data_IF_873498242885
#
_entry.id   IF_873498242885
#
_cell.length_a   1.000
_cell.length_b   1.000
_cell.length_c   1.000
_cell.angle_alpha   90.00
_cell.angle_beta   90.00
_cell.angle_gamma   90.00
#
_symmetry.space_group_name_H-M   'P 1'
#
loop_
_entity.id
_entity.type
_entity.pdbx_description
1 polymer ?
#
# COMPACT_ATOMS: atom_id res chain seq x y z
N UNK A 1 -6.74 -6.46 7.79
CA UNK A 1 -5.33 -5.77 7.42
C UNK A 1 -5.87 -4.91 6.38
N UNK A 2 -4.71 -3.78 6.33
CA UNK A 2 -4.77 -2.32 5.50
C UNK A 2 -3.46 -2.85 4.44
N UNK A 3 -3.23 -2.38 3.35
CA UNK A 3 -1.96 -2.94 2.10
C UNK A 3 -2.19 -2.02 1.14
N UNK A 4 -1.25 -1.27 0.52
CA UNK A 4 -1.14 -0.06 0.02
C UNK A 4 -0.22 -0.46 -1.05
N UNK A 5 -1.17 -1.26 -2.11
CA UNK A 5 -0.31 -2.02 -3.53
C UNK A 5 -0.66 -1.26 -4.64
N UNK A 6 0.84 -1.19 -5.36
CA UNK A 6 1.40 -0.96 -6.96
C UNK A 6 1.43 -1.52 -7.83
N UNK A 7 0.97 -1.59 -8.68
CA UNK A 7 1.77 -2.43 -10.13
C UNK A 7 2.91 -1.60 -10.58
N UNK A 8 4.10 -2.24 -10.76
CA UNK A 8 5.00 -1.51 -11.17
C UNK A 8 4.96 -1.39 -13.13
N UNK A 9 5.90 -0.31 -12.79
CA UNK A 9 5.82 0.85 -13.69
C UNK A 9 6.58 -0.05 -15.40
N UNK A 10 7.49 -1.10 -14.91
CA UNK A 10 8.02 -1.80 -15.64
C UNK A 10 7.78 -3.19 -15.91
N UNK A 11 7.06 -3.73 -15.25
CA UNK A 11 6.50 -4.97 -15.13
C UNK A 11 5.23 -5.53 -16.55
N UNK A 12 5.88 -5.86 -17.55
CA UNK A 12 4.23 -6.23 -18.51
C UNK A 12 3.35 -6.85 -17.60
N UNK A 13 3.60 -7.88 -16.60
CA UNK A 13 2.92 -8.61 -15.75
C UNK A 13 2.60 -8.55 -14.56
N UNK A 14 2.23 -7.21 -14.23
CA UNK A 14 1.74 -6.20 -13.15
C UNK A 14 1.91 -7.04 -11.85
N UNK A 15 0.72 -7.52 -10.86
CA UNK A 15 1.57 -7.45 -9.43
C UNK A 15 2.24 -8.76 -9.56
N UNK A 16 3.46 -8.96 -9.44
CA UNK A 16 4.20 -10.59 -9.10
C UNK A 16 3.29 -11.09 -7.67
N UNK A 17 4.65 -12.36 -7.78
CA UNK A 17 3.76 -13.70 -6.48
C UNK A 17 3.40 -13.20 -5.27
N UNK A 18 4.93 -12.61 -5.22
CA UNK A 18 6.13 -12.53 -3.97
C UNK A 18 4.55 -11.52 -3.04
N UNK A 19 4.20 -10.53 -3.44
CA UNK A 19 3.48 -9.53 -2.80
C UNK A 19 2.05 -10.02 -2.61
N UNK A 20 1.56 -11.14 -2.98
CA UNK A 20 0.25 -12.31 -2.59
C UNK A 20 0.81 -12.89 -2.09
N UNK A 21 1.74 -13.63 -1.88
CA UNK A 21 2.09 -14.34 -0.98
C UNK A 21 2.41 -14.10 0.53
N UNK A 22 3.18 -12.59 0.38
CA UNK A 22 3.10 -11.96 1.68
C UNK A 22 1.73 -11.25 1.83
N UNK A 23 0.84 -10.95 1.29
CA UNK A 23 -0.49 -10.49 2.07
C UNK A 23 -1.46 -12.19 2.39
N UNK A 24 -1.34 -12.92 2.13
CA UNK A 24 -1.70 -14.08 2.59
C UNK A 24 -1.54 -14.23 3.80
N UNK A 25 0.07 -14.24 4.14
CA UNK A 25 0.87 -14.40 5.22
C UNK A 25 0.30 -13.73 5.93
N UNK A 26 0.40 -12.10 5.70
CA UNK A 26 0.46 -11.20 6.64
C UNK A 26 -1.21 -10.97 7.53
N UNK A 27 -2.53 -11.79 6.05
CA UNK A 27 -3.17 -11.47 6.18
C UNK A 27 -4.30 -12.40 8.02
N UNK A 28 -3.06 -13.92 7.67
CA UNK A 28 -3.77 -14.94 8.65
C UNK A 28 -2.38 -14.67 9.97
N UNK A 29 -1.79 -13.66 9.89
CA UNK A 29 -0.48 -13.29 11.09
C UNK A 29 -1.61 -12.56 11.75
N UNK A 30 -2.40 -11.43 11.05
CA UNK A 30 -3.06 -10.84 11.72
C UNK A 30 -4.45 -11.22 12.35
N UNK A 31 -5.18 -12.50 11.61
CA UNK A 31 -5.99 -12.64 11.85
C UNK A 31 -7.19 -11.76 11.53
N UNK A 32 -7.10 -11.39 10.26
CA UNK A 32 -7.63 -10.16 9.66
C UNK A 32 -8.92 -11.20 9.39
N UNK A 33 -9.66 -10.40 9.37
CA UNK A 33 -11.48 -10.28 8.84
C UNK A 33 -12.02 -10.03 6.98
N UNK A 34 -10.98 -9.35 7.09
CA UNK A 34 -10.75 -8.40 5.64
C UNK A 34 -9.65 -8.11 5.47
N UNK A 35 -9.25 -7.90 3.99
CA UNK A 35 -8.32 -7.08 3.89
C UNK A 35 -8.92 -5.99 2.74
N UNK A 36 -8.20 -4.85 3.26
CA UNK A 36 -8.26 -3.42 2.34
C UNK A 36 -7.20 -2.98 1.60
N UNK A 37 -7.41 -2.91 0.20
CA UNK A 37 -6.19 -2.16 -0.49
C UNK A 37 -6.78 -0.95 -0.91
N UNK A 38 -5.47 -0.29 -0.89
CA UNK A 38 -4.85 0.83 -1.14
C UNK A 38 -4.07 0.96 -2.55
N UNK A 39 -4.76 1.88 -3.87
CA UNK A 39 -3.88 2.46 -4.89
C UNK A 39 -4.39 1.49 -5.67
N UNK A 40 -3.21 1.13 -6.95
CA UNK A 40 -3.58 0.70 -8.37
C UNK A 40 -3.56 -1.18 -8.30
N UNK A 41 -4.48 -1.94 -8.39
CA UNK A 41 -4.61 -3.19 -8.79
C UNK A 41 -4.26 -4.14 -9.92
N UNK A 42 -4.14 -2.99 -11.06
CA UNK A 42 -4.20 -3.39 -12.11
C UNK A 42 -3.20 -2.00 -13.19
N UNK A 43 -2.82 -1.69 -14.08
CA UNK A 43 -2.39 -1.09 -14.91
C UNK A 43 -3.64 -0.56 -16.21
N UNK A 44 -3.87 1.06 -15.86
CA UNK A 44 -5.33 0.78 -16.80
C UNK A 44 -4.79 0.83 -18.72
N UNK A 45 -3.69 0.66 -18.59
CA UNK A 45 -3.21 0.32 -20.07
C UNK A 45 -3.29 -0.36 -20.75
N UNK A 46 -3.36 -1.83 -19.64
CA UNK A 46 -2.30 -3.03 -20.36
C UNK A 46 -3.52 -3.86 -19.96
N UNK A 47 -3.62 -5.69 -20.53
CA UNK A 47 -3.97 -6.68 -20.88
C UNK A 47 -3.68 -6.91 -19.35
N UNK A 48 -5.31 -7.66 -18.76
CA UNK A 48 -4.72 -8.62 -17.87
C UNK A 48 -4.17 -9.75 -18.78
N UNK A 49 -2.95 -10.33 -18.11
CA UNK A 49 -1.98 -11.62 -18.61
C UNK A 49 -3.02 -13.04 -17.89
N UNK A 50 -2.80 -14.22 -18.80
CA UNK A 50 -2.94 -15.45 -18.17
C UNK A 50 -2.49 -15.78 -16.70
N UNK A 51 -1.38 -15.05 -16.65
CA UNK A 51 -0.40 -14.94 -15.73
C UNK A 51 -0.59 -14.72 -14.34
N UNK A 52 -1.39 -13.64 -14.76
CA UNK A 52 -1.82 -13.04 -13.65
C UNK A 52 -3.16 -13.51 -12.62
N UNK A 53 -3.83 -14.10 -13.72
CA UNK A 53 -5.25 -14.70 -13.47
C UNK A 53 -4.79 -15.96 -12.63
N UNK A 54 -3.99 -16.58 -13.19
CA UNK A 54 -3.24 -18.01 -12.49
C UNK A 54 -3.19 -17.28 -11.20
N UNK A 55 -1.57 -16.56 -11.22
CA UNK A 55 -1.23 -16.03 -9.75
C UNK A 55 -2.77 -15.49 -8.47
N UNK A 56 -3.43 -14.65 -9.35
CA UNK A 56 -4.44 -14.63 -8.45
C UNK A 56 -5.30 -15.53 -8.00
N UNK A 57 -6.13 -16.32 -8.72
CA UNK A 57 -6.58 -18.01 -8.76
C UNK A 57 -5.77 -18.66 -7.42
N UNK A 58 -4.39 -18.97 -7.45
CA UNK A 58 -3.90 -19.61 -6.34
C UNK A 58 -3.60 -18.75 -4.85
N UNK A 59 -3.87 -17.27 -5.46
CA UNK A 59 -3.40 -16.48 -4.13
C UNK A 59 -5.64 -16.90 -3.06
N UNK A 60 -6.38 -16.53 -4.16
CA UNK A 60 -7.44 -16.91 -3.71
C UNK A 60 -8.05 -18.14 -3.22
N UNK A 61 -6.89 -19.12 -3.81
CA UNK A 61 -7.77 -20.64 -2.78
C UNK A 61 -6.49 -20.68 -1.31
N UNK A 62 -5.40 -19.20 -1.20
CA UNK A 62 -4.62 -19.66 0.13
C UNK A 62 -5.45 -18.92 1.26
N UNK A 63 -6.15 -17.68 0.75
CA UNK A 63 -6.78 -17.07 0.93
C UNK A 63 -8.21 -16.16 0.71
N UNK A 64 -9.22 -16.68 1.11
CA UNK A 64 -10.37 -16.56 1.41
C UNK A 64 -11.21 -15.47 1.89
N UNK A 65 -10.16 -14.33 2.58
CA UNK A 65 -11.49 -13.36 2.96
C UNK A 65 -11.82 -12.06 2.06
N UNK A 66 -12.78 -11.81 2.61
CA UNK A 66 -13.33 -10.62 1.13
C UNK A 66 -12.07 -9.49 1.42
N UNK A 67 -11.98 -8.97 0.17
CA UNK A 67 -11.19 -7.99 -0.02
C UNK A 67 -11.63 -6.28 -1.00
N UNK A 68 -11.89 -5.73 0.17
CA UNK A 68 -11.64 -4.42 -0.80
C UNK A 68 -11.08 -3.70 -1.30
N UNK A 69 -10.99 -3.11 -1.94
CA UNK A 69 -10.21 -1.76 -2.93
C UNK A 69 -10.73 -0.02 -2.82
N UNK A 70 -10.13 0.12 -2.88
CA UNK A 70 -10.25 1.66 -3.04
C UNK A 70 -8.76 1.85 -4.15
N UNK A 71 -9.39 2.45 -5.51
CA UNK A 71 -8.92 2.85 -6.57
C UNK A 71 -7.94 3.85 -5.58
N UNK A 72 -6.60 4.37 -6.69
CA UNK A 72 -6.14 5.81 -6.30
C UNK A 72 -6.49 7.15 -7.37
N UNK A 73 -6.74 7.47 -6.71
CA UNK A 73 -7.53 9.29 -7.76
C UNK A 73 -6.41 9.22 -8.52
N UNK A 74 -6.97 9.09 -9.93
CA UNK A 74 -6.46 9.83 -11.03
C UNK A 74 -5.92 9.07 -12.14
N UNK A 75 -6.29 7.96 -11.83
CA UNK A 75 -6.79 6.69 -12.72
C UNK A 75 -8.28 6.30 -13.54
N UNK A 76 -8.81 7.66 -14.09
CA UNK A 76 -9.84 7.56 -14.30
C UNK A 76 -10.73 6.39 -15.14
N UNK A 77 -9.42 5.83 -15.69
CA UNK A 77 -9.57 4.51 -16.54
C UNK A 77 -8.96 3.24 -16.35
N UNK A 78 -9.01 2.94 -14.58
CA UNK A 78 -8.53 2.12 -14.27
C UNK A 78 -9.81 0.31 -14.10
N UNK A 79 -9.21 -0.46 -15.10
CA UNK A 79 -9.89 -1.76 -15.62
C UNK A 79 -10.70 -2.17 -14.28
N UNK A 80 -11.76 -2.09 -14.26
CA UNK A 80 -12.42 -3.17 -13.17
C UNK A 80 -11.58 -4.49 -12.80
N UNK A 81 -11.61 -5.08 -11.91
CA UNK A 81 -10.86 -6.15 -11.38
C UNK A 81 -12.05 -7.36 -11.97
N UNK A 82 -11.18 -8.62 -12.53
CA UNK A 82 -11.91 -9.46 -13.03
C UNK A 82 -12.79 -10.15 -11.96
N UNK A 83 -14.12 -10.05 -12.08
CA UNK A 83 -15.10 -10.70 -11.36
C UNK A 83 -14.19 -12.00 -11.06
N UNK A 84 -13.62 -13.04 -11.05
CA UNK A 84 -13.29 -14.08 -10.74
C UNK A 84 -12.30 -13.84 -9.24
N UNK A 85 -11.47 -12.60 -9.28
CA UNK A 85 -11.23 -12.38 -8.28
C UNK A 85 -12.09 -11.92 -6.94
N UNK A 86 -13.00 -11.74 -6.99
CA UNK A 86 -13.90 -11.70 -5.99
C UNK A 86 -13.67 -10.22 -5.37
N UNK A 87 -13.09 -8.98 -5.24
CA UNK A 87 -12.64 -7.45 -5.27
C UNK A 87 -14.16 -7.25 -5.56
N UNK A 88 -14.22 -6.50 -4.06
CA UNK A 88 -15.57 -5.30 -4.07
C UNK A 88 -14.91 -4.06 -4.06
N UNK A 89 -15.10 -3.04 -5.38
CA UNK A 89 -14.54 -1.90 -5.50
C UNK A 89 -15.66 -1.52 -4.23
N UNK A 90 -14.51 -0.28 -3.79
CA UNK A 90 -15.23 0.66 -2.79
C UNK A 90 -15.18 2.20 -3.57
N UNK A 91 -16.26 3.34 -3.11
CA UNK A 91 -15.60 4.43 -3.58
C UNK A 91 -14.71 4.94 -3.33
N UNK A 92 -13.77 6.04 -3.89
CA UNK A 92 -12.46 6.62 -3.92
C UNK A 92 -12.16 7.10 -2.04
N UNK A 93 -13.17 6.94 -1.35
CA UNK A 93 -13.30 6.87 0.32
C UNK A 93 -14.59 6.12 0.80
N UNK A 94 -13.68 5.82 2.03
CA UNK A 94 -14.77 5.21 2.88
C UNK A 94 -14.40 5.38 4.49
N UNK A 95 -15.27 5.39 5.25
CA UNK A 95 -15.05 5.65 6.86
C UNK A 95 -14.96 4.07 8.14
N UNK A 96 -14.31 3.93 8.33
CA UNK A 96 -14.66 3.00 9.72
C UNK A 96 -14.10 3.90 11.08
N UNK A 97 -15.10 3.85 12.02
CA UNK A 97 -14.88 4.27 13.48
C UNK A 97 -14.36 5.58 13.25
N UNK A 98 -14.36 6.53 12.77
CA UNK A 98 -13.92 7.87 12.57
C UNK A 98 -12.43 7.54 11.70
N UNK A 99 -11.77 6.92 11.21
CA UNK A 99 -10.65 6.88 10.76
C UNK A 99 -11.20 6.66 8.98
N UNK A 100 -10.78 7.52 8.08
CA UNK A 100 -11.09 7.10 6.74
C UNK A 100 -9.88 6.95 6.20
N UNK A 101 -10.02 6.55 5.02
CA UNK A 101 -9.31 5.56 4.10
C UNK A 101 -9.30 6.03 3.10
N UNK A 102 -8.29 6.43 1.89
CA UNK A 102 -8.50 6.99 0.64
C UNK A 102 -7.33 7.90 0.42
N UNK A 103 -8.00 8.74 -1.13
CA UNK A 103 -6.68 9.09 -1.36
C UNK A 103 -6.68 10.86 -0.64
N UNK A 104 -7.33 11.28 -0.12
CA UNK A 104 -7.39 12.46 -0.05
C UNK A 104 -7.66 12.91 1.29
N UNK A 105 -6.89 13.72 1.97
CA UNK A 105 -6.67 14.15 3.65
C UNK A 105 -8.05 15.38 4.32
N UNK A 106 -9.21 15.03 3.30
CA UNK A 106 -10.14 15.96 3.52
C UNK A 106 -11.29 15.18 4.67
N UNK A 107 -11.08 16.35 5.83
CA UNK A 107 -12.09 15.53 6.64
C UNK A 107 -11.49 15.94 8.33
N UNK A 108 -12.25 16.23 9.36
CA UNK A 108 -12.01 16.58 10.77
C UNK A 108 -11.31 15.56 11.22
N UNK A 109 -11.25 14.17 10.63
CA UNK A 109 -10.72 12.37 11.33
C UNK A 109 -9.60 12.45 10.55
N UNK A 110 -8.97 11.25 11.39
CA UNK A 110 -7.94 10.63 10.75
C UNK A 110 -7.78 10.20 9.45
N UNK A 111 -6.85 10.09 8.39
CA UNK A 111 -7.18 9.94 7.05
C UNK A 111 -6.03 8.72 7.03
N UNK A 112 -6.15 7.48 6.43
CA UNK A 112 -4.91 7.09 5.93
C UNK A 112 -4.94 6.56 4.35
N UNK A 113 -3.59 7.02 3.89
CA UNK A 113 -3.58 7.54 2.49
C UNK A 113 -2.64 6.42 1.84
N UNK A 114 -2.79 5.77 0.45
CA UNK A 114 -2.06 5.62 -0.30
C UNK A 114 -2.18 6.33 -1.28
N UNK A 115 -2.05 7.43 -1.41
CA UNK A 115 -2.17 8.19 -2.87
C UNK A 115 -0.73 8.50 -3.01
N UNK A 116 0.15 8.25 -2.03
CA UNK A 116 1.79 8.56 -1.86
C UNK A 116 2.20 7.34 -1.40
N UNK A 117 3.59 6.52 -1.94
CA UNK A 117 3.92 5.82 -1.61
C UNK A 117 4.92 5.78 -0.41
N UNK A 118 5.22 6.31 1.05
CA UNK A 118 6.19 7.06 1.70
C UNK A 118 7.35 6.05 1.56
N UNK A 119 8.50 6.82 1.61
CA UNK A 119 9.97 6.50 1.46
C UNK A 119 10.46 7.56 2.37
N UNK A 120 11.61 6.89 2.83
CA UNK A 120 12.39 7.81 3.62
C UNK A 120 14.42 7.03 3.62
N UNK A 121 15.37 7.71 3.38
CA UNK A 121 17.00 7.36 3.11
C UNK A 121 16.97 7.21 4.20
N UNK A 122 17.66 5.77 4.79
CA UNK A 122 18.30 5.09 5.93
C UNK A 122 19.57 5.00 5.70
N UNK A 123 20.39 5.25 6.79
CA UNK A 123 21.53 5.02 7.01
C UNK A 123 21.90 4.10 8.20
N UNK A 124 22.39 2.63 7.56
CA UNK A 124 23.05 1.78 9.21
C UNK A 124 24.36 1.23 8.17
N UNK A 125 25.36 1.63 9.28
CA UNK A 125 27.05 0.65 9.33
C UNK A 125 27.22 1.32 7.45
N UNK A 126 27.27 2.34 7.72
CA UNK A 126 27.66 2.94 5.95
C UNK A 126 27.20 2.13 4.90
N UNK A 127 26.14 2.07 4.85
CA UNK A 127 25.11 1.47 3.68
C UNK A 127 23.78 2.69 3.97
N UNK A 128 23.39 3.68 2.75
CA UNK A 128 22.65 4.32 2.77
C UNK A 128 21.40 3.69 1.44
N UNK A 129 20.48 3.76 2.10
CA UNK A 129 19.20 2.95 1.20
C UNK A 129 17.69 3.77 1.12
N UNK A 130 17.07 4.37 0.53
CA UNK A 130 15.48 4.37 0.91
C UNK A 130 14.82 2.88 1.13
N UNK A 131 14.08 3.43 2.29
CA UNK A 131 13.61 2.23 3.10
C UNK A 131 11.86 2.66 3.03
N UNK A 132 10.95 1.91 2.36
CA UNK A 132 9.68 2.13 2.75
C UNK A 132 9.42 2.25 4.18
N UNK A 133 8.35 3.63 4.23
CA UNK A 133 8.54 3.92 5.41
C UNK A 133 6.71 4.73 5.99
N UNK A 134 6.38 4.49 6.94
CA UNK A 134 4.70 4.99 7.14
C UNK A 134 5.48 6.77 7.85
N UNK A 135 4.39 7.19 7.30
CA UNK A 135 4.60 8.88 7.76
C UNK A 135 3.13 9.08 8.33
N UNK A 136 3.44 9.61 9.37
CA UNK A 136 2.20 10.02 10.31
C UNK A 136 2.31 12.00 10.69
N UNK A 137 1.16 12.42 10.41
CA UNK A 137 1.31 13.65 10.27
C UNK A 137 0.28 13.59 12.05
N UNK A 138 0.61 14.61 12.84
CA UNK A 138 -0.46 14.28 13.55
C UNK A 138 -1.11 15.46 13.57
N UNK A 139 -0.86 16.73 12.94
CA UNK A 139 -1.37 17.93 12.70
C UNK A 139 -2.47 18.03 11.57
N UNK A 140 -2.07 17.47 10.91
CA UNK A 140 -3.22 16.95 9.52
C UNK A 140 -3.83 15.85 9.67
N UNK A 141 -3.61 15.32 11.11
CA UNK A 141 -4.20 14.01 11.19
C UNK A 141 -4.03 12.52 9.76
N UNK A 142 -2.73 12.58 9.53
CA UNK A 142 -2.76 11.74 8.21
C UNK A 142 -1.66 10.73 8.68
N UNK A 143 -1.97 9.27 8.11
CA UNK A 143 -1.26 8.42 7.88
C UNK A 143 -1.24 7.71 6.69
N UNK A 144 0.53 7.84 5.61
CA UNK A 144 1.11 7.91 4.66
C UNK A 144 1.33 6.34 4.53
N UNK A 145 0.81 4.86 4.14
CA UNK A 145 1.24 3.79 4.34
C UNK A 145 2.76 4.05 2.98
N UNK A 146 3.06 2.81 2.82
CA UNK A 146 4.60 2.54 2.40
C UNK A 146 3.86 1.58 1.09
N UNK A 147 4.38 1.47 -0.01
CA UNK A 147 4.24 0.62 -0.93
C UNK A 147 4.55 -0.88 -0.41
N UNK A 148 3.65 -1.72 -0.17
CA UNK A 148 3.79 -3.03 0.10
C UNK A 148 4.05 -3.85 -0.88
N UNK A 149 4.19 -3.38 -2.11
CA UNK A 149 4.82 -4.24 -3.22
C UNK A 149 6.51 -3.57 -3.43
N UNK A 150 7.45 -4.63 -3.55
CA UNK A 150 8.34 -4.40 -3.53
C UNK A 150 9.44 -3.65 -4.60
N UNK A 151 9.01 -3.52 -4.97
CA UNK A 151 9.47 -2.65 -7.27
C UNK A 151 9.12 -1.26 -7.02
N UNK A 152 7.93 -1.14 -6.17
CA UNK A 152 7.57 0.52 -6.05
C UNK A 152 8.63 1.40 -5.62
N UNK A 153 9.44 2.49 -5.92
CA UNK A 153 10.15 3.69 -5.77
C UNK A 153 9.06 3.84 -4.85
N UNK A 154 9.70 4.17 -3.65
CA UNK A 154 8.45 5.18 -3.05
C UNK A 154 8.79 6.67 -3.53
N UNK A 155 8.11 7.42 -2.76
CA UNK A 155 8.54 9.13 -2.88
C UNK A 155 8.78 9.31 -1.70
N UNK A 156 10.26 9.80 -1.73
CA UNK A 156 11.13 10.65 -0.98
C UNK A 156 10.37 12.08 0.35
N UNK A 157 10.42 11.46 1.65
CA UNK A 157 9.65 12.31 2.21
C UNK A 157 10.90 13.30 3.25
N UNK A 158 10.72 14.27 3.08
CA UNK A 158 11.77 15.14 3.35
C UNK A 158 11.65 14.80 4.56
N UNK A 159 12.54 15.61 5.93
CA UNK A 159 12.18 16.18 7.33
C UNK A 159 11.33 16.63 7.28
N UNK A 160 10.80 16.97 8.59
CA UNK A 160 9.74 18.10 9.12
C UNK A 160 9.15 17.50 10.51
N UNK A 161 9.83 18.83 11.07
CA UNK A 161 9.47 18.35 12.52
C UNK A 161 7.83 18.30 12.63
N UNK A 162 6.94 18.27 11.87
CA UNK A 162 5.74 18.23 11.52
C UNK A 162 5.39 15.87 11.67
N UNK A 163 6.47 15.55 10.61
CA UNK A 163 6.20 14.38 10.14
C UNK A 163 7.01 13.27 11.09
N UNK A 164 6.47 12.28 11.63
CA UNK A 164 7.07 11.55 12.15
C UNK A 164 7.25 10.24 11.39
N UNK A 165 8.42 9.36 11.16
CA UNK A 165 8.56 8.94 10.20
C UNK A 165 8.86 7.48 10.47
N UNK A 166 8.17 6.78 10.18
CA UNK A 166 8.82 4.81 10.68
C UNK A 166 9.21 4.16 9.35
N UNK A 167 10.56 4.25 9.53
CA UNK A 167 11.49 3.03 8.33
C UNK A 167 11.11 1.77 8.37
N UNK A 168 10.78 1.16 7.28
CA UNK A 168 10.65 -0.62 7.37
C UNK A 168 12.36 -1.04 6.84
N UNK A 169 12.31 -1.83 7.78
CA UNK A 169 14.37 -2.80 7.15
C UNK A 169 14.47 -3.86 8.48
N UNK A 170 14.81 -4.83 7.82
CA UNK A 170 15.63 -6.01 8.98
C UNK A 170 14.24 -6.95 9.38
N UNK A 171 13.39 -6.70 8.81
CA UNK A 171 11.88 -7.08 9.38
C UNK A 171 11.62 -6.24 10.79
N UNK A 172 12.15 -4.80 10.47
CA UNK A 172 11.67 -3.94 12.03
C UNK A 172 10.58 -3.01 11.34
N UNK A 173 10.16 -2.05 12.31
CA UNK A 173 9.71 -1.00 11.82
C UNK A 173 10.51 0.22 12.77
N UNK A 174 11.28 0.90 12.39
CA UNK A 174 11.93 1.83 13.46
C UNK A 174 11.49 3.31 12.96
N UNK A 175 11.36 3.89 14.14
CA UNK A 175 11.55 5.44 14.12
C UNK A 175 12.75 6.43 13.66
N UNK A 176 12.42 6.54 12.72
CA UNK A 176 13.64 7.36 11.82
C UNK A 176 13.56 8.93 12.75
N UNK A 177 14.31 8.90 13.90
CA UNK A 177 15.20 9.91 14.50
C UNK A 177 16.29 10.38 13.47
N UNK A 178 16.24 12.01 13.24
CA UNK A 178 17.45 12.89 12.08
C UNK A 178 18.53 12.46 13.85
N UNK A 179 19.65 12.16 13.33
CA UNK A 179 20.54 12.94 13.96
C UNK A 179 21.36 13.76 14.38
N UNK A 180 21.11 13.55 15.27
CA UNK A 180 21.78 15.73 15.36
C UNK A 180 22.63 15.83 15.07
N UNK A 181 23.21 16.93 13.97
CA UNK A 181 24.16 17.20 14.06
C UNK A 181 24.86 18.09 14.89
#
# INVERSE_FOLDING_TARGET
MIAHLHAPAEASSGFGEEPLVRLSRAAMRMQAKVILLLGELTRSDSAIEEEQLLRFAEFRERCSLPIRHIQASGTKQARAAPAEWCIDRVPDSFEVSGVRFGSDASGGGWCVSGAVRGAVTVTVANRTWDAPAFVVNHAARTLVLPSFSKFARGTAIAHSEQLKRYAIHSNCVNLVEDATT
#
